data_IF_789004284997
#
_entry.id   IF_789004284997
#
_cell.length_a   1.000
_cell.length_b   1.000
_cell.length_c   1.000
_cell.angle_alpha   90.00
_cell.angle_beta   90.00
_cell.angle_gamma   90.00
#
_symmetry.space_group_name_H-M   'P 1'
#
loop_
_entity.id
_entity.type
_entity.pdbx_description
1 polymer ?
#
# COMPACT_ATOMS: atom_id res chain seq x y z
N UNK A 1 -2.95 -0.72 8.12
CA UNK A 1 -3.46 -1.93 8.72
C UNK A 1 -4.88 -2.36 9.48
N UNK A 2 -4.95 -1.71 10.70
CA UNK A 2 -5.89 -2.01 11.13
C UNK A 2 -7.23 -1.77 11.62
N UNK A 3 -6.74 0.03 11.16
CA UNK A 3 -7.96 0.79 10.43
C UNK A 3 -8.47 0.36 9.64
N UNK A 4 -8.52 0.33 8.64
CA UNK A 4 -8.75 -0.44 7.10
C UNK A 4 -9.84 -1.99 7.07
N UNK A 5 -8.94 -2.44 8.17
CA UNK A 5 -9.53 -3.89 8.79
C UNK A 5 -10.82 -3.27 10.13
N UNK A 6 -10.82 -2.12 10.59
CA UNK A 6 -12.07 -1.65 11.23
C UNK A 6 -13.06 -1.24 10.66
N UNK A 7 -12.55 -0.60 9.56
CA UNK A 7 -13.48 0.11 8.46
C UNK A 7 -14.09 -1.39 7.47
N UNK A 8 -13.85 -2.22 7.35
CA UNK A 8 -14.50 -3.30 6.73
C UNK A 8 -15.61 -3.79 7.66
N UNK A 9 -15.36 -3.94 9.40
CA UNK A 9 -16.57 -4.21 10.22
C UNK A 9 -16.98 -2.99 10.01
N UNK A 10 -17.17 -1.88 10.03
CA UNK A 10 -18.29 -0.71 9.78
C UNK A 10 -19.40 -0.62 8.76
N UNK A 11 -18.36 -0.44 7.23
CA UNK A 11 -19.43 -0.71 6.44
C UNK A 11 -20.47 -2.43 5.89
N UNK A 12 -19.67 -3.23 6.96
CA UNK A 12 -20.83 -4.35 6.81
C UNK A 12 -21.63 -4.73 8.44
N UNK A 13 -21.70 -3.72 9.13
CA UNK A 13 -22.50 -3.98 10.49
C UNK A 13 -23.60 -4.05 10.18
N UNK A 14 -24.16 -3.61 9.47
CA UNK A 14 -25.57 -3.71 9.12
C UNK A 14 -26.26 -5.15 8.52
N UNK A 15 -24.88 -6.08 8.23
CA UNK A 15 -25.49 -7.36 7.58
C UNK A 15 -25.61 -8.50 9.17
N UNK A 16 -24.69 -8.06 9.98
CA UNK A 16 -24.51 -9.06 11.31
C UNK A 16 -23.92 -8.31 12.54
N UNK A 17 -24.38 -8.71 13.50
CA UNK A 17 -24.47 -7.64 14.59
C UNK A 17 -23.25 -8.02 15.35
N UNK A 18 -22.24 -8.85 15.43
CA UNK A 18 -20.83 -9.36 15.43
C UNK A 18 -20.02 -8.29 14.31
N UNK A 19 -20.50 -7.81 13.35
CA UNK A 19 -19.54 -6.97 12.91
C UNK A 19 -19.99 -5.65 13.43
N UNK A 20 -20.72 -5.26 13.91
CA UNK A 20 -21.36 -3.75 14.50
C UNK A 20 -20.74 -3.77 15.95
N UNK A 21 -20.82 -4.67 16.53
CA UNK A 21 -19.60 -5.01 17.49
C UNK A 21 -18.67 -4.47 17.74
N UNK A 22 -17.84 -5.50 16.69
CA UNK A 22 -16.47 -5.46 15.92
C UNK A 22 -16.01 -3.73 15.69
N UNK A 23 -16.60 -3.64 15.33
CA UNK A 23 -17.00 -1.73 14.68
C UNK A 23 -16.46 -0.96 15.75
N UNK A 24 -17.59 -0.99 16.70
CA UNK A 24 -17.77 -0.17 17.90
C UNK A 24 -16.55 -0.50 18.68
N UNK A 25 -15.68 -2.05 19.05
CA UNK A 25 -14.97 -2.14 19.62
C UNK A 25 -13.15 -1.59 19.20
N UNK A 26 -13.36 -1.78 17.66
CA UNK A 26 -12.09 -1.33 16.64
C UNK A 26 -12.18 0.56 17.03
N UNK A 27 -13.21 1.17 16.83
CA UNK A 27 -13.41 2.56 16.46
C UNK A 27 -12.47 3.10 17.71
N UNK A 28 -13.21 2.35 18.94
CA UNK A 28 -12.61 2.99 20.19
C UNK A 28 -11.17 2.53 20.99
N UNK A 29 -11.06 1.65 20.27
CA UNK A 29 -9.48 1.26 20.12
C UNK A 29 -8.66 2.11 19.60
N UNK A 30 -9.07 2.38 18.80
CA UNK A 30 -8.00 3.22 17.60
C UNK A 30 -8.14 4.67 18.25
N UNK A 31 -9.35 5.47 18.39
CA UNK A 31 -8.88 7.04 18.80
C UNK A 31 -8.76 6.82 20.37
N UNK A 32 -9.26 6.07 21.43
CA UNK A 32 -8.92 6.16 22.53
C UNK A 32 -7.74 5.23 23.39
N UNK A 33 -7.33 4.63 22.79
CA UNK A 33 -6.35 3.89 23.35
C UNK A 33 -4.86 3.88 22.43
N UNK A 34 -5.11 3.80 21.06
CA UNK A 34 -4.11 3.27 20.15
C UNK A 34 -3.05 5.26 19.81
N UNK A 35 -4.07 6.14 19.92
CA UNK A 35 -3.82 7.44 19.29
C UNK A 35 -3.69 7.61 20.76
N UNK A 36 -3.85 7.74 21.96
CA UNK A 36 -3.24 7.89 23.38
C UNK A 36 -2.21 7.79 23.58
N UNK A 37 -2.04 6.39 23.33
CA UNK A 37 -0.49 5.89 23.29
C UNK A 37 0.46 6.43 22.77
N UNK A 38 0.41 6.95 20.93
CA UNK A 38 1.08 7.13 20.25
C UNK A 38 1.36 8.96 20.27
N UNK A 39 -0.19 9.97 21.26
CA UNK A 39 -0.01 11.41 21.49
C UNK A 39 1.32 11.24 22.69
N UNK A 40 1.29 10.51 23.53
CA UNK A 40 1.98 10.48 24.92
C UNK A 40 3.50 10.20 24.28
N UNK A 41 3.59 9.14 23.33
CA UNK A 41 4.96 9.43 22.43
C UNK A 41 5.52 10.30 22.22
N UNK A 42 4.67 11.05 21.51
CA UNK A 42 5.33 12.26 20.35
C UNK A 42 4.99 13.55 21.30
N UNK A 43 4.66 13.60 22.48
CA UNK A 43 4.16 14.46 23.52
C UNK A 43 3.58 15.58 23.02
N UNK A 44 2.42 15.48 22.13
CA UNK A 44 1.40 16.04 21.48
C UNK A 44 0.37 16.00 22.44
N UNK A 45 -0.56 16.69 22.79
CA UNK A 45 -1.81 16.23 23.46
C UNK A 45 -2.91 16.49 22.40
N UNK A 46 -2.54 16.98 21.43
CA UNK A 46 -3.75 17.75 20.46
C UNK A 46 -3.43 17.72 19.02
N UNK A 47 -4.21 17.61 18.17
CA UNK A 47 -3.89 18.22 16.64
C UNK A 47 -2.94 17.12 15.89
N UNK A 48 -2.43 17.19 14.94
CA UNK A 48 -1.37 16.84 13.97
C UNK A 48 0.02 17.03 13.57
N UNK A 49 0.42 16.68 13.91
CA UNK A 49 0.67 15.38 13.46
C UNK A 49 1.14 14.80 14.68
N UNK A 50 0.69 13.36 15.55
CA UNK A 50 0.66 12.39 16.22
C UNK A 50 1.31 11.28 15.76
N UNK A 51 1.03 11.05 14.59
CA UNK A 51 1.96 9.59 13.76
C UNK A 51 2.79 10.26 12.64
N UNK A 52 3.97 10.04 12.86
CA UNK A 52 5.01 10.71 12.01
C UNK A 52 6.47 9.67 12.34
N UNK A 53 6.87 9.02 10.72
CA UNK A 53 8.12 8.28 11.03
C UNK A 53 8.85 8.74 9.83
N UNK A 54 9.74 9.17 8.99
CA UNK A 54 10.17 9.86 7.79
C UNK A 54 11.04 8.71 7.06
N UNK A 55 10.02 7.56 6.99
CA UNK A 55 10.39 6.02 6.24
C UNK A 55 9.37 6.06 5.54
N UNK A 56 9.30 5.93 3.88
CA UNK A 56 8.01 6.15 3.17
C UNK A 56 7.25 4.64 3.50
N UNK A 57 7.29 3.73 3.56
CA UNK A 57 6.41 2.79 4.10
C UNK A 57 5.56 2.77 5.07
N UNK A 58 6.33 3.68 6.30
CA UNK A 58 6.06 3.57 7.29
C UNK A 58 4.89 4.57 7.43
N UNK A 59 5.11 5.92 6.50
CA UNK A 59 4.39 7.46 6.32
C UNK A 59 3.09 6.49 5.42
N UNK A 60 3.37 5.84 4.51
CA UNK A 60 2.24 5.57 3.57
C UNK A 60 1.09 4.75 4.12
N UNK A 61 1.42 4.03 5.47
CA UNK A 61 0.87 3.29 6.45
C UNK A 61 0.15 4.16 7.37
N UNK A 62 0.66 5.35 7.51
CA UNK A 62 0.16 6.61 8.32
C UNK A 62 -1.03 7.30 7.60
N UNK A 63 -0.57 7.49 6.56
CA UNK A 63 -1.49 8.24 5.60
C UNK A 63 -2.78 7.11 5.43
N UNK A 64 -2.94 6.01 5.56
CA UNK A 64 -3.81 5.25 5.31
C UNK A 64 -4.85 5.09 6.37
N UNK A 65 -4.07 5.00 7.08
CA UNK A 65 -4.08 5.06 8.71
C UNK A 65 -5.35 6.47 9.09
N UNK A 66 -4.85 7.54 8.70
CA UNK A 66 -5.35 9.00 8.90
C UNK A 66 -6.57 8.54 8.05
N UNK A 67 -6.76 8.28 6.85
CA UNK A 67 -8.04 8.02 5.98
C UNK A 67 -9.42 7.06 6.65
N UNK A 68 -8.85 6.01 7.12
CA UNK A 68 -9.44 5.72 7.78
C UNK A 68 -10.24 5.73 8.82
N UNK A 69 -9.56 6.65 9.45
CA UNK A 69 -9.86 7.22 11.04
C UNK A 69 -10.83 7.90 10.71
N UNK A 70 -10.88 8.66 9.64
CA UNK A 70 -12.03 9.43 9.05
C UNK A 70 -13.20 8.86 8.76
N UNK A 71 -13.05 8.07 8.42
CA UNK A 71 -13.97 6.97 7.62
C UNK A 71 -14.42 6.83 8.59
N UNK A 72 -14.27 6.14 10.01
CA UNK A 72 -14.93 5.50 11.32
C UNK A 72 -15.11 6.58 11.88
N UNK A 73 -14.91 7.83 11.88
CA UNK A 73 -14.85 9.15 12.53
C UNK A 73 -15.62 10.46 12.24
N UNK A 74 -15.84 10.56 11.22
CA UNK A 74 -16.50 11.59 10.36
C UNK A 74 -15.40 12.52 10.72
N UNK A 75 -14.19 13.00 11.42
CA UNK A 75 -13.69 13.69 12.37
C UNK A 75 -12.83 14.54 11.03
N UNK A 76 -13.16 16.03 10.31
CA UNK A 76 -12.06 16.42 9.27
C UNK A 76 -10.74 16.65 9.59
N UNK A 77 -10.58 16.46 10.75
CA UNK A 77 -8.75 16.50 10.80
C UNK A 77 -8.20 15.05 10.54
N UNK A 78 -8.60 13.99 10.95
CA UNK A 78 -7.71 12.84 9.89
C UNK A 78 -7.76 13.23 8.48
N UNK A 79 -8.97 13.63 7.84
CA UNK A 79 -8.29 13.40 6.62
C UNK A 79 -7.48 14.62 6.03
N UNK A 80 -7.81 15.99 6.35
CA UNK A 80 -7.01 16.69 6.28
C UNK A 80 -5.71 16.61 6.35
N UNK A 81 -5.54 15.53 7.56
CA UNK A 81 -3.88 15.15 7.40
C UNK A 81 -3.35 14.26 6.46
N UNK A 82 -4.10 13.10 6.22
CA UNK A 82 -4.47 12.51 5.39
C UNK A 82 -4.19 12.81 3.78
N UNK A 83 -4.56 14.00 3.65
CA UNK A 83 -4.75 15.03 2.50
C UNK A 83 -3.23 15.66 2.60
N UNK A 84 -2.54 15.75 3.29
CA UNK A 84 -1.16 16.68 3.76
C UNK A 84 -0.43 15.58 3.69
N UNK A 85 -0.12 14.66 3.83
CA UNK A 85 0.72 13.21 3.89
C UNK A 85 0.40 12.58 2.71
N UNK A 86 -0.37 12.50 1.69
CA UNK A 86 -0.74 12.01 0.33
C UNK A 86 0.21 13.33 -0.38
N UNK A 87 0.24 14.01 -0.38
CA UNK A 87 1.26 15.36 -0.71
C UNK A 87 2.41 15.15 -0.49
N UNK A 88 2.79 14.70 0.42
CA UNK A 88 4.40 14.54 0.69
C UNK A 88 5.15 13.31 0.34
N UNK A 89 4.18 12.53 0.40
CA UNK A 89 4.66 11.33 -0.08
C UNK A 89 4.84 11.17 -1.95
N UNK A 90 3.29 12.08 -2.75
CA UNK A 90 3.48 12.64 -3.95
C UNK A 90 4.85 13.69 -4.33
N UNK A 91 5.31 14.23 -3.39
CA UNK A 91 6.60 14.95 -3.31
C UNK A 91 8.11 14.39 -3.35
N UNK A 92 7.59 12.89 -2.69
CA UNK A 92 8.96 12.09 -2.32
C UNK A 92 9.31 11.04 -3.89
N UNK A 93 8.42 11.08 -4.67
CA UNK A 93 8.17 10.13 -6.05
C UNK A 93 8.85 11.16 -7.14
N UNK A 94 9.94 9.90 -7.90
CA UNK A 94 10.44 10.68 -8.89
C UNK A 94 9.77 9.68 -9.93
N UNK A 95 9.65 10.21 -11.27
CA UNK A 95 9.22 10.13 -12.63
C UNK A 95 10.79 9.98 -13.40
N UNK A 96 10.84 8.62 -13.97
CA UNK A 96 11.80 7.88 -14.56
C UNK A 96 11.55 7.22 -15.89
N UNK A 97 12.00 6.81 -17.03
CA UNK A 97 11.96 5.88 -17.79
C UNK A 97 12.07 4.85 -18.06
N UNK A 98 11.11 3.42 -18.18
CA UNK A 98 11.55 2.49 -18.28
C UNK A 98 11.31 1.79 -19.76
N UNK A 99 11.32 1.01 -19.42
CA UNK A 99 11.03 -0.07 -21.51
C UNK A 99 9.58 -0.21 -21.40
N UNK A 100 8.52 0.41 -20.53
CA UNK A 100 6.80 0.45 -20.14
C UNK A 100 6.60 1.56 -20.36
N UNK A 101 6.92 2.95 -20.21
CA UNK A 101 6.75 4.08 -20.47
C UNK A 101 7.39 4.57 -18.71
N UNK A 102 6.78 5.66 -18.31
CA UNK A 102 7.22 6.11 -17.45
C UNK A 102 6.58 5.73 -15.89
N UNK A 103 7.78 5.48 -14.99
CA UNK A 103 7.33 4.59 -13.62
C UNK A 103 8.27 5.43 -12.73
N UNK A 104 7.60 5.30 -11.82
CA UNK A 104 7.08 5.67 -9.81
C UNK A 104 8.69 4.87 -9.15
N UNK A 105 9.39 6.29 -8.70
CA UNK A 105 10.90 5.90 -8.14
C UNK A 105 10.75 5.96 -6.61
N UNK A 106 11.03 5.89 -5.28
CA UNK A 106 10.72 6.66 -4.46
C UNK A 106 12.17 6.27 -3.09
N UNK A 107 12.51 6.94 -2.17
CA UNK A 107 13.84 6.34 -1.41
C UNK A 107 13.14 5.62 -0.17
N UNK A 108 13.53 4.95 0.38
CA UNK A 108 13.21 4.27 1.53
C UNK A 108 13.47 5.64 2.97
N UNK A 109 14.05 6.47 2.76
CA UNK A 109 13.94 7.61 3.85
C UNK A 109 12.70 8.54 2.94
N UNK A 110 12.82 9.61 3.67
CA UNK A 110 11.95 11.04 3.19
C UNK A 110 12.66 12.16 3.10
N UNK A 111 13.84 12.34 2.25
CA UNK A 111 15.10 13.31 2.15
C UNK A 111 14.38 14.73 2.25
N UNK A 112 13.22 14.50 1.12
CA UNK A 112 12.52 15.77 0.70
C UNK A 112 11.58 16.19 1.90
N UNK A 113 11.58 15.48 2.68
CA UNK A 113 11.04 15.93 4.03
C UNK A 113 11.49 15.62 5.08
N UNK A 114 12.70 15.89 5.29
CA UNK A 114 13.90 16.65 6.23
C UNK A 114 13.92 15.16 7.16
N UNK A 115 13.85 13.85 6.12
CA UNK A 115 14.76 12.74 6.69
C UNK A 115 15.99 11.98 5.80
N UNK A 116 16.60 11.18 6.58
CA UNK A 116 17.82 10.78 5.92
C UNK A 116 17.45 9.78 4.19
N UNK A 117 18.24 10.30 3.35
CA UNK A 117 17.99 9.04 2.21
C UNK A 117 18.96 8.08 2.89
N UNK A 118 17.98 6.86 2.04
CA UNK A 118 18.70 5.58 2.08
C UNK A 118 18.52 4.45 0.65
N UNK A 119 18.27 5.33 0.03
CA UNK A 119 18.76 5.07 -1.73
C UNK A 119 16.89 4.27 -1.98
N UNK A 120 16.79 3.57 -3.08
CA UNK A 120 16.08 3.08 -2.92
C UNK A 120 15.03 2.51 -2.76
N UNK A 121 13.78 1.96 -2.50
CA UNK A 121 13.03 1.67 -1.36
C UNK A 121 13.04 -0.15 -1.43
N UNK A 122 13.47 -1.09 0.02
CA UNK A 122 13.47 -2.84 -0.77
C UNK A 122 12.21 -3.46 -0.69
N UNK A 123 11.76 -4.13 -1.72
CA UNK A 123 10.91 -4.42 -2.29
C UNK A 123 10.15 -5.03 -0.90
N UNK A 124 10.64 -5.54 0.13
CA UNK A 124 10.08 -6.18 1.29
C UNK A 124 9.24 -5.06 1.58
N UNK A 125 9.70 -3.99 1.67
CA UNK A 125 9.16 -2.58 2.55
C UNK A 125 8.09 -2.04 1.56
N UNK A 126 9.10 -1.90 0.12
CA UNK A 126 7.84 -1.27 -0.49
C UNK A 126 6.49 -1.89 -0.89
N UNK A 127 6.49 -3.30 -0.55
CA UNK A 127 5.16 -3.90 -0.65
C UNK A 127 3.60 -3.27 0.04
N UNK A 128 4.41 -2.66 1.27
CA UNK A 128 3.19 -1.91 2.53
C UNK A 128 2.85 -0.43 1.57
N UNK A 129 4.11 0.41 1.47
CA UNK A 129 3.47 1.39 0.11
C UNK A 129 2.91 1.08 -0.90
N UNK A 130 2.90 0.16 -1.22
CA UNK A 130 2.22 0.00 -2.68
C UNK A 130 0.68 -0.26 -2.52
N UNK A 131 0.66 -1.84 -1.04
CA UNK A 131 -0.53 -1.50 -0.43
C UNK A 131 -1.44 -0.06 -0.26
N UNK A 132 -0.20 0.06 0.45
CA UNK A 132 -1.63 1.72 1.00
C UNK A 132 -1.75 2.93 -0.55
N UNK A 133 -0.91 2.89 -1.27
CA UNK A 133 -1.35 4.00 -2.34
C UNK A 133 -2.55 2.65 -3.48
N UNK A 134 -2.67 1.93 -3.46
CA UNK A 134 -3.60 0.91 -3.97
C UNK A 134 -5.18 1.02 -3.17
N UNK A 135 -5.11 0.46 -1.95
CA UNK A 135 -5.81 0.99 -1.51
C UNK A 135 -6.56 2.34 -1.09
N UNK A 136 -5.87 3.67 -0.67
CA UNK A 136 -6.29 4.88 -1.08
C UNK A 136 -6.86 4.86 -2.79
N UNK A 137 -6.01 4.81 -3.56
CA UNK A 137 -7.00 4.56 -5.21
C UNK A 137 -8.29 4.45 -5.07
N UNK A 138 -8.68 3.06 -4.95
CA UNK A 138 -9.82 2.10 -4.09
C UNK A 138 -11.07 2.91 -3.89
N UNK A 139 -10.01 4.09 -2.93
CA UNK A 139 -11.36 5.08 -2.02
C UNK A 139 -11.45 6.19 -2.73
N UNK A 140 -11.29 6.84 -4.11
CA UNK A 140 -11.02 7.75 -4.86
C UNK A 140 -10.58 8.89 -4.09
N UNK A 141 -9.25 8.34 -2.96
CA UNK A 141 -8.56 9.60 -2.26
C UNK A 141 -7.01 10.13 -2.62
N UNK A 142 -7.28 11.22 -2.99
CA UNK A 142 -6.31 12.11 -3.35
C UNK A 142 -5.23 12.15 -4.68
N UNK A 143 -4.04 12.42 -4.20
CA UNK A 143 -3.33 12.34 -5.11
C UNK A 143 -3.26 10.61 -5.92
N UNK A 144 -3.61 9.77 -5.35
CA UNK A 144 -3.62 7.94 -5.74
C UNK A 144 -5.13 8.32 -6.75
N UNK A 145 -5.81 8.91 -6.51
CA UNK A 145 -6.79 9.05 -7.96
C UNK A 145 -6.35 9.30 -8.64
N UNK A 146 -5.74 10.49 -9.14
CA UNK A 146 -4.82 11.46 -10.27
C UNK A 146 -4.37 10.28 -11.14
N UNK A 147 -5.37 10.16 -12.53
CA UNK A 147 -5.21 9.58 -13.63
C UNK A 147 -3.45 9.15 -13.96
N UNK A 148 -3.05 8.35 -13.95
CA UNK A 148 -1.82 7.64 -14.16
C UNK A 148 -0.66 7.93 -13.10
N UNK A 149 -1.45 7.81 -12.10
CA UNK A 149 -0.13 7.72 -10.68
C UNK A 149 -0.29 6.54 -10.67
N UNK A 150 -1.38 5.36 -10.47
CA UNK A 150 -0.70 3.78 -10.35
C UNK A 150 -0.20 3.09 -11.12
N UNK A 151 -0.58 3.85 -12.52
CA UNK A 151 0.28 3.04 -14.03
C UNK A 151 1.52 3.35 -13.74
N UNK A 152 2.60 4.26 -13.36
CA UNK A 152 3.55 4.97 -12.83
C UNK A 152 4.04 3.59 -12.10
N UNK A 153 3.36 3.60 -10.98
CA UNK A 153 3.20 2.31 -9.80
C UNK A 153 3.77 1.42 -10.49
N UNK A 154 2.55 0.81 -11.00
CA UNK A 154 2.10 -0.35 -11.92
C UNK A 154 3.98 -0.88 -12.97
N UNK A 155 4.06 0.32 -13.58
CA UNK A 155 5.16 0.17 -14.40
C UNK A 155 6.63 -0.06 -13.75
N UNK A 156 6.68 0.68 -12.46
CA UNK A 156 7.90 0.52 -11.36
C UNK A 156 7.91 -1.38 -10.81
N UNK A 157 6.82 -2.37 -10.68
CA UNK A 157 6.76 -3.29 -10.62
C UNK A 157 6.97 -4.04 -11.96
N UNK A 158 6.39 -3.96 -12.99
CA UNK A 158 6.63 -4.65 -14.10
C UNK A 158 7.83 -4.71 -14.38
N UNK A 159 8.65 -3.11 -14.83
CA UNK A 159 9.74 -2.99 -15.73
C UNK A 159 10.72 -3.32 -14.48
N UNK A 160 11.25 -2.89 -13.39
CA UNK A 160 11.78 -3.38 -12.41
C UNK A 160 11.99 -4.37 -10.96
N UNK A 161 10.97 -4.53 -10.68
CA UNK A 161 10.55 -5.58 -9.66
C UNK A 161 10.43 -7.06 -10.16
N UNK A 162 9.91 -6.69 -11.17
CA UNK A 162 9.97 -8.37 -11.98
C UNK A 162 11.11 -8.50 -12.88
N UNK A 163 12.26 -7.37 -13.12
CA UNK A 163 13.14 -7.87 -13.97
C UNK A 163 13.69 -9.22 -14.34
N UNK A 164 13.86 -9.83 -13.05
CA UNK A 164 14.49 -10.99 -12.57
C UNK A 164 13.40 -12.47 -12.65
N UNK A 165 12.20 -12.02 -12.59
CA UNK A 165 11.17 -13.12 -12.50
C UNK A 165 11.28 -14.27 -13.56
N UNK A 166 10.66 -15.56 -13.31
CA UNK A 166 10.56 -15.99 -12.28
C UNK A 166 11.41 -16.46 -11.49
N UNK A 167 12.55 -16.49 -11.57
CA UNK A 167 13.17 -17.10 -9.95
C UNK A 167 13.53 -16.07 -9.45
N UNK A 168 14.04 -15.04 -9.32
CA UNK A 168 13.89 -13.59 -8.29
C UNK A 168 13.09 -12.36 -8.42
N UNK A 169 13.19 -11.58 -7.31
CA UNK A 169 12.68 -10.76 -7.53
C UNK A 169 13.78 -9.53 -7.33
N UNK A 170 14.18 -8.57 -7.93
CA UNK A 170 15.06 -7.30 -8.10
C UNK A 170 14.85 -7.08 -5.86
N UNK A 171 15.80 -6.85 -5.79
CA UNK A 171 16.50 -6.18 -3.63
C UNK A 171 15.15 -5.13 -3.80
N UNK A 172 15.19 -3.97 -4.77
CA UNK A 172 14.46 -2.51 -4.20
C UNK A 172 14.06 -2.07 -6.03
N UNK A 173 13.17 -1.04 -5.44
CA UNK A 173 12.25 -1.30 -6.82
C UNK A 173 12.58 -0.33 -7.79
N UNK A 174 14.08 0.15 -7.99
CA UNK A 174 15.00 0.52 -9.29
C UNK A 174 15.51 -0.70 -9.96
N UNK A 175 15.37 -2.02 -9.37
CA UNK A 175 15.25 -2.94 -9.96
C UNK A 175 16.74 -3.22 -9.62
N UNK A 176 17.58 -3.03 -8.97
CA UNK A 176 19.20 -3.25 -8.67
C UNK A 176 18.60 -4.27 -7.37
N UNK A 177 20.01 -5.39 -7.00
CA UNK A 177 20.27 -6.43 -6.35
C UNK A 177 19.23 -7.50 -6.45
N UNK A 178 19.33 -8.77 -5.80
CA UNK A 178 18.04 -9.68 -5.64
C UNK A 178 17.47 -10.54 -4.51
N UNK A 179 16.55 -10.34 -4.34
CA UNK A 179 15.53 -10.77 -3.22
C UNK A 179 14.91 -12.18 -4.08
N UNK A 180 14.50 -13.33 -2.92
CA UNK A 180 13.78 -14.62 -2.92
C UNK A 180 11.96 -14.14 -3.35
N UNK A 181 12.43 -15.22 -4.36
CA UNK A 181 10.77 -14.87 -5.01
C UNK A 181 9.53 -15.04 -3.97
N UNK A 182 9.37 -15.70 -3.21
CA UNK A 182 8.49 -16.25 -1.93
C UNK A 182 8.16 -14.60 -1.60
N UNK A 183 8.71 -13.24 -1.76
CA UNK A 183 8.41 -12.06 -1.43
C UNK A 183 6.84 -11.89 -2.18
N UNK A 184 6.80 -12.28 -3.53
CA UNK A 184 5.94 -11.83 -4.13
C UNK A 184 4.64 -12.82 -3.91
N UNK A 185 4.63 -13.72 -3.15
CA UNK A 185 3.46 -14.72 -2.61
C UNK A 185 2.73 -13.55 -1.51
N UNK A 186 3.62 -12.81 -0.47
CA UNK A 186 3.14 -12.33 0.78
C UNK A 186 2.51 -10.74 0.31
N UNK A 187 2.93 -10.42 -0.76
CA UNK A 187 3.03 -8.78 -1.87
C UNK A 187 1.87 -9.11 -2.22
N UNK A 188 1.65 -7.82 -2.09
CA UNK A 188 0.35 -6.92 -2.87
C UNK A 188 0.78 -6.83 -4.88
N UNK A 189 1.51 -7.29 -5.14
CA UNK A 189 2.30 -7.14 -6.45
C UNK A 189 1.67 -7.40 -7.47
N UNK A 190 0.64 -8.81 -7.39
CA UNK A 190 -0.49 -9.00 -8.04
C UNK A 190 -1.23 -8.17 -8.11
N UNK A 191 -2.29 -7.04 -7.35
CA UNK A 191 -2.76 -6.49 -7.58
C UNK A 191 -2.41 -5.11 -8.58
N UNK A 192 -1.23 -4.88 -9.01
CA UNK A 192 -0.82 -3.70 -10.00
C UNK A 192 -1.14 -4.54 -11.52
N UNK A 193 -1.81 -5.71 -11.76
CA UNK A 193 -2.11 -6.04 -12.70
C UNK A 193 -3.71 -5.32 -13.08
N UNK A 194 -3.80 -4.48 -12.83
CA UNK A 194 -5.07 -3.43 -12.99
C UNK A 194 -4.81 -2.48 -13.79
N UNK A 195 -3.45 -2.06 -13.53
CA UNK A 195 -2.95 -0.66 -13.90
C UNK A 195 -1.70 -1.01 -14.81
N UNK A 196 -1.53 -2.48 -14.82
CA UNK A 196 -0.17 -2.84 -16.12
C UNK A 196 -0.82 -3.18 -17.19
N UNK A 197 -0.28 -2.07 -18.32
CA UNK A 197 -0.68 -2.44 -19.65
C UNK A 197 0.23 -3.53 -20.69
N UNK A 198 1.33 -3.82 -19.92
CA UNK A 198 2.29 -4.84 -20.39
C UNK A 198 1.61 -6.07 -20.42
N UNK A 199 0.88 -6.54 -19.37
CA UNK A 199 0.39 -7.86 -18.93
C UNK A 199 1.01 -8.46 -18.36
N UNK A 200 2.54 -8.10 -17.78
CA UNK A 200 3.66 -9.16 -17.72
C UNK A 200 3.31 -9.58 -15.96
N UNK A 201 2.97 -8.11 -15.07
CA UNK A 201 2.17 -9.11 -13.83
C UNK A 201 0.98 -9.88 -13.68
N UNK A 202 0.56 -9.80 -14.71
CA UNK A 202 -0.50 -11.50 -14.92
C UNK A 202 0.19 -12.22 -14.97
N UNK A 203 0.79 -12.44 -16.39
CA UNK A 203 1.73 -13.58 -16.32
C UNK A 203 2.19 -13.71 -15.43
N UNK A 204 3.63 -13.11 -14.68
CA UNK A 204 4.09 -13.39 -13.90
C UNK A 204 3.73 -14.20 -12.50
N UNK A 205 2.63 -13.15 -12.09
CA UNK A 205 1.80 -14.00 -11.37
C UNK A 205 1.10 -15.28 -11.24
N UNK A 206 0.88 -15.51 -12.44
CA UNK A 206 0.23 -16.94 -13.01
C UNK A 206 1.62 -18.27 -12.97
N UNK A 207 2.43 -17.67 -13.26
CA UNK A 207 3.74 -18.45 -13.42
C UNK A 207 4.23 -18.97 -11.87
N UNK A 208 4.34 -17.50 -10.76
CA UNK A 208 4.81 -18.06 -9.60
C UNK A 208 3.48 -18.88 -9.14
N UNK A 209 2.18 -18.53 -8.88
CA UNK A 209 1.09 -18.53 -8.40
C UNK A 209 1.32 -20.82 -8.66
N UNK A 210 1.64 -21.27 -10.00
CA UNK A 210 1.89 -22.64 -10.45
C UNK A 210 2.98 -23.10 -9.70
N UNK A 211 3.97 -22.31 -9.45
CA UNK A 211 5.37 -22.64 -8.99
C UNK A 211 5.11 -23.06 -7.23
N UNK A 212 4.37 -22.01 -6.59
CA UNK A 212 4.61 -21.78 -5.10
C UNK A 212 3.51 -22.37 -4.39
N UNK A 213 2.10 -22.07 -5.32
CA UNK A 213 0.67 -22.61 -5.15
C UNK A 213 0.81 -24.42 -4.44
N UNK A 214 1.30 -25.26 -3.09
CA UNK A 214 1.24 -26.55 -3.30
C UNK A 214 -0.25 -27.17 -3.67
N UNK A 215 -1.41 -26.21 -2.98
CA UNK A 215 -3.18 -26.37 -3.49
C UNK A 215 -3.79 -26.24 -3.87
N UNK A 216 -4.07 -26.28 -4.64
CA UNK A 216 -4.97 -25.48 -5.98
C UNK A 216 -6.46 -25.48 -5.32
N UNK A 217 -6.49 -26.45 -4.07
CA UNK A 217 -8.29 -26.83 -4.42
C UNK A 217 -8.30 -25.99 -2.64
N UNK A 218 -7.90 -25.30 -2.03
CA UNK A 218 -7.38 -24.67 -1.10
C UNK A 218 -6.31 -24.21 -0.86
N UNK A 219 -6.29 -22.46 -2.01
CA UNK A 219 -4.83 -21.59 -2.05
C UNK A 219 -4.49 -21.05 -0.52
N UNK A 220 -3.60 -20.75 0.12
CA UNK A 220 -3.19 -21.01 1.11
C UNK A 220 -2.77 -18.82 1.40
N UNK A 221 -2.57 -18.90 -0.62
CA UNK A 221 -2.09 -17.07 -0.60
C UNK A 221 -3.45 -16.26 -1.04
N UNK A 222 -3.78 -15.07 -0.57
CA UNK A 222 -4.71 -14.56 -0.74
C UNK A 222 -4.18 -13.73 -1.59
N UNK A 223 -2.79 -12.71 -2.40
CA UNK A 223 -2.39 -12.02 -3.31
C UNK A 223 -2.61 -11.92 -4.63
N UNK A 224 -2.20 -13.63 -4.85
CA UNK A 224 -2.39 -14.10 -6.26
C UNK A 224 -3.45 -13.89 -6.90
N UNK A 225 -4.44 -14.81 -6.17
CA UNK A 225 -6.09 -14.74 -6.61
C UNK A 225 -6.57 -13.48 -6.73
N UNK A 226 -6.19 -12.56 -5.84
CA UNK A 226 -6.62 -11.34 -5.84
C UNK A 226 -6.60 -10.56 -7.08
N UNK A 227 -5.14 -10.76 -7.57
CA UNK A 227 -4.58 -9.99 -8.35
C UNK A 227 -5.30 -10.73 -9.72
N UNK A 228 -5.42 -11.94 -10.01
CA UNK A 228 -6.02 -12.65 -10.78
C UNK A 228 -7.73 -12.08 -11.09
N UNK A 229 -8.35 -11.65 -10.02
CA UNK A 229 -9.62 -10.62 -10.19
C UNK A 229 -9.78 -9.29 -10.77
N UNK A 230 -8.44 -9.03 -10.39
CA UNK A 230 -7.95 -7.47 -10.90
C UNK A 230 -7.93 -6.88 -12.10
N UNK A 231 -7.24 -8.23 -12.54
CA UNK A 231 -7.11 -8.08 -13.86
C UNK A 231 -8.22 -8.68 -14.97
N UNK A 232 -9.40 -8.86 -14.20
CA UNK A 232 -10.32 -9.06 -15.39
C UNK A 232 -11.20 -7.95 -15.35
N UNK A 233 -10.81 -6.77 -14.11
CA UNK A 233 -11.49 -5.53 -14.01
C UNK A 233 -11.08 -4.78 -14.69
N UNK A 234 -9.83 -5.13 -15.20
CA UNK A 234 -9.25 -4.48 -16.82
C UNK A 234 -10.06 -4.05 -18.06
N UNK A 235 -10.83 -2.43 -17.75
CA UNK A 235 -11.52 -2.29 -19.10
C UNK A 235 -10.63 -1.52 -20.08
#
# INVERSE_FOLDING_TARGET
MISAAAYAFYVNRDINKKYEERSKFWTNYLKNHFEAKWRARKRKSSGFPFLEKKLTHAYAQWNRYHYYMYKLTGEKGYHDEAAKMAQVIKNGVKTVNSSLGQAAIWDHGMPHFGGKSHGPQPVNYARYTIQAMADLHFEGFSVYAEPGFMEKVANTVSAFVLKKAPSALADKIDGSGSSSISIYGISPFATMSLWDQSGLVKTITQQIYHNIESNTSNPRRVYMPTGFIMSTMKK
#
